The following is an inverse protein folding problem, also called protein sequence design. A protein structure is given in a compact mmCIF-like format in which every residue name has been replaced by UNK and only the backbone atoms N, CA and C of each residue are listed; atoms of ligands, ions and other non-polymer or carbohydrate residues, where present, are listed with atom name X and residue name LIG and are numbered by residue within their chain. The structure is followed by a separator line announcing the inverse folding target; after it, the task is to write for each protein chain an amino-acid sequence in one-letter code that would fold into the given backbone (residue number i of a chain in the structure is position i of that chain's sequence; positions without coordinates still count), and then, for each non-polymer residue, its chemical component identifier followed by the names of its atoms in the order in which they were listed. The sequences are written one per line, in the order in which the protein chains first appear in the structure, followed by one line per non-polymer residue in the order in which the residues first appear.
data_IF_837913047696
#
_entry.id   IF_837913047696
#
_cell.length_a   1.000
_cell.length_b   1.000
_cell.length_c   1.000
_cell.angle_alpha   90.00
_cell.angle_beta   90.00
_cell.angle_gamma   90.00
#
_symmetry.space_group_name_H-M   'P 1'
#
loop_
_entity.id
_entity.type
_entity.pdbx_description
1 polymer ?
#
# COMPACT_ATOMS: atom_id res chain seq x y z
N UNK A 1 2.83 -5.55 20.35
CA UNK A 1 1.58 -6.10 19.44
C UNK A 1 0.75 -4.77 18.43
N UNK A 2 1.36 -3.70 18.59
CA UNK A 2 0.56 -2.50 18.59
C UNK A 2 1.16 -2.20 16.88
N UNK A 3 0.08 -1.90 16.28
CA UNK A 3 0.69 -1.07 14.75
C UNK A 3 1.35 0.01 14.71
N UNK A 4 2.61 0.09 14.38
CA UNK A 4 3.13 1.06 14.00
C UNK A 4 3.37 2.10 12.58
N UNK A 5 3.14 1.05 11.69
CA UNK A 5 2.89 1.70 10.32
C UNK A 5 2.61 0.63 9.31
N UNK A 6 1.98 0.14 8.43
CA UNK A 6 1.64 -0.37 7.44
C UNK A 6 3.01 -0.26 6.21
N UNK A 7 3.42 -0.81 5.71
CA UNK A 7 5.01 -1.06 5.30
C UNK A 7 4.86 -1.87 4.31
N UNK A 8 5.14 -1.56 3.02
CA UNK A 8 5.90 -2.86 1.91
C UNK A 8 7.02 -3.01 1.92
N UNK A 9 7.76 -3.90 1.90
CA UNK A 9 8.81 -4.08 1.72
C UNK A 9 9.39 -5.22 0.44
N UNK A 10 9.60 -4.65 -0.88
CA UNK A 10 10.29 -4.72 -1.86
C UNK A 10 12.03 -5.47 -1.74
N UNK A 11 12.17 -6.66 -1.88
CA UNK A 11 12.87 -7.47 -1.95
C UNK A 11 14.14 -7.68 -2.89
N UNK A 12 15.19 -6.82 -2.69
CA UNK A 12 16.27 -7.07 -4.36
C UNK A 12 17.50 -7.72 -3.54
N UNK A 13 18.29 -8.29 -4.18
CA UNK A 13 19.46 -9.21 -4.35
C UNK A 13 20.34 -8.88 -3.22
N UNK A 14 20.69 -7.35 -2.66
CA UNK A 14 21.44 -7.18 -1.56
C UNK A 14 20.54 -6.13 -0.88
N UNK A 15 19.49 -5.76 -0.92
CA UNK A 15 19.02 -4.55 -0.46
C UNK A 15 17.32 -4.43 -0.49
N UNK A 16 16.56 -4.28 0.39
CA UNK A 16 15.70 -3.85 0.87
C UNK A 16 14.49 -2.42 0.63
N UNK A 17 13.96 -2.27 -0.01
CA UNK A 17 12.84 -0.97 -0.64
C UNK A 17 11.82 -1.11 0.46
N UNK A 18 11.89 0.28 1.29
CA UNK A 18 10.61 0.25 2.01
C UNK A 18 9.83 0.88 1.68
N UNK A 19 8.27 0.70 1.15
CA UNK A 19 7.54 1.73 0.31
C UNK A 19 6.70 2.06 1.69
N UNK A 20 6.26 3.43 1.94
CA UNK A 20 5.54 3.54 3.58
C UNK A 20 5.16 5.30 2.62
N UNK A 21 4.03 5.50 3.26
CA UNK A 21 3.44 7.19 3.00
C UNK A 21 4.57 7.44 3.83
N UNK A 22 4.60 9.09 3.32
CA UNK A 22 5.77 9.88 3.71
C UNK A 22 5.48 10.39 5.13
N UNK A 23 4.00 10.50 5.65
CA UNK A 23 4.11 10.79 6.78
C UNK A 23 4.35 10.11 8.25
N UNK A 24 4.46 8.90 7.50
CA UNK A 24 5.21 7.90 8.22
C UNK A 24 7.06 7.53 8.64
N UNK A 25 7.28 8.08 7.18
CA UNK A 25 8.57 8.32 7.17
C UNK A 25 9.91 8.52 8.47
N UNK A 26 9.45 9.51 9.56
CA UNK A 26 10.44 9.76 10.25
C UNK A 26 10.59 8.99 11.47
N UNK A 27 9.02 8.36 11.90
CA UNK A 27 8.60 7.68 12.80
C UNK A 27 9.27 6.27 12.47
N UNK A 28 9.65 5.99 10.97
CA UNK A 28 9.93 4.34 10.65
C UNK A 28 11.63 4.45 11.05
N UNK A 29 11.38 5.63 9.92
CA UNK A 29 13.54 6.14 9.74
C UNK A 29 13.98 5.82 11.60
N UNK A 30 13.19 6.53 12.49
CA UNK A 30 13.83 6.32 14.07
C UNK A 30 13.44 5.28 14.67
N UNK A 31 12.68 4.57 14.58
CA UNK A 31 12.17 3.27 14.89
C UNK A 31 13.05 2.26 14.73
N UNK A 32 13.49 2.08 13.13
CA UNK A 32 15.11 1.35 12.54
C UNK A 32 15.85 1.37 13.05
N UNK A 33 16.54 2.89 13.57
CA UNK A 33 17.90 3.37 13.90
C UNK A 33 17.97 3.13 15.10
N UNK A 34 16.59 2.87 16.16
CA UNK A 34 16.54 2.74 17.12
C UNK A 34 17.61 1.13 18.07
N UNK A 35 16.75 -0.15 17.08
CA UNK A 35 16.71 -1.42 17.12
C UNK A 35 18.39 -1.53 16.30
N UNK A 36 18.62 -1.25 14.72
CA UNK A 36 20.19 -0.74 14.29
C UNK A 36 21.37 -0.89 15.43
N UNK A 37 21.66 -1.79 15.76
CA UNK A 37 22.34 -1.53 17.34
C UNK A 37 24.13 -2.45 16.73
N UNK A 38 24.22 -3.52 15.99
CA UNK A 38 25.25 -4.02 15.80
C UNK A 38 25.69 -5.01 14.50
N UNK A 39 24.03 -4.93 13.75
CA UNK A 39 24.16 -4.84 12.36
C UNK A 39 25.03 -4.45 11.41
N UNK A 40 25.47 -4.75 10.38
CA UNK A 40 26.44 -3.95 8.89
C UNK A 40 25.29 -3.25 7.95
N UNK A 41 24.19 -2.80 8.23
CA UNK A 41 23.01 -2.31 7.40
C UNK A 41 23.14 -0.54 7.04
N UNK A 42 23.06 -0.18 5.93
CA UNK A 42 22.93 0.99 6.04
C UNK A 42 21.36 1.21 5.49
N UNK A 43 20.97 2.60 6.13
CA UNK A 43 19.57 2.71 6.24
C UNK A 43 19.64 4.30 4.84
N UNK A 44 19.46 4.06 3.86
CA UNK A 44 19.64 5.42 2.89
C UNK A 44 18.00 5.92 2.72
N UNK A 45 17.81 7.36 3.06
CA UNK A 45 16.27 7.85 2.15
C UNK A 45 16.43 8.80 0.77
N UNK A 46 15.28 7.20 0.13
CA UNK A 46 15.24 7.75 -1.37
C UNK A 46 14.08 8.35 -1.66
N UNK A 47 13.61 9.12 -0.65
CA UNK A 47 12.26 9.96 -0.96
C UNK A 47 12.39 11.20 -1.12
N UNK A 48 12.16 11.94 -2.63
CA UNK A 48 12.64 13.23 -3.50
C UNK A 48 13.29 12.35 -4.35
N UNK A 49 14.07 10.90 -4.52
CA UNK A 49 15.24 10.60 -5.94
C UNK A 49 14.19 10.16 -6.34
N UNK A 50 12.76 9.66 -6.38
CA UNK A 50 11.64 8.54 -6.98
C UNK A 50 10.37 9.15 -6.60
N UNK A 51 10.01 8.92 -7.91
CA UNK A 51 7.94 9.46 -7.69
C UNK A 51 7.48 8.27 -8.31
N UNK A 52 6.37 7.64 -7.62
CA UNK A 52 5.22 6.59 -7.91
C UNK A 52 4.33 7.26 -8.49
N UNK A 53 4.03 6.60 -9.62
CA UNK A 53 2.81 6.45 -10.40
C UNK A 53 2.12 4.96 -10.00
N UNK A 54 0.77 5.07 -9.42
CA UNK A 54 0.38 4.08 -9.57
C UNK A 54 -1.10 3.81 -10.52
N UNK A 55 -0.80 3.05 -11.64
CA UNK A 55 -1.95 2.36 -11.88
C UNK A 55 -2.99 1.02 -11.89
N UNK A 56 -4.31 1.43 -12.04
CA UNK A 56 -5.25 0.79 -11.05
C UNK A 56 -6.18 0.69 -11.91
N UNK A 57 -7.19 -0.64 -11.87
CA UNK A 57 -7.97 -0.99 -12.37
C UNK A 57 -8.08 -1.82 -13.28
N UNK A 58 -9.24 -2.78 -14.19
CA UNK A 58 -9.49 -3.67 -14.78
C UNK A 58 -8.47 -4.17 -16.24
N UNK A 59 -7.89 -2.43 -16.51
CA UNK A 59 -7.07 -2.37 -18.08
C UNK A 59 -5.63 -2.10 -17.56
N UNK A 60 -5.39 -2.51 -16.83
CA UNK A 60 -3.92 -1.87 -15.86
C UNK A 60 -2.92 -2.83 -16.63
N UNK A 61 -3.35 -4.26 -16.96
CA UNK A 61 -2.69 -5.41 -17.65
C UNK A 61 -2.54 -5.01 -18.87
N UNK A 62 -2.98 -4.49 -19.82
CA UNK A 62 -3.29 -4.62 -21.20
C UNK A 62 -2.74 -3.12 -21.19
N UNK A 63 -2.76 -2.36 -20.53
CA UNK A 63 -1.83 -0.93 -20.89
C UNK A 63 -0.14 -1.12 -20.40
N UNK A 64 -0.24 -2.05 -19.58
CA UNK A 64 1.53 -2.32 -19.60
C UNK A 64 1.88 -3.22 -20.23
N UNK A 65 1.23 -4.18 -20.98
CA UNK A 65 1.18 -5.11 -22.54
C UNK A 65 1.93 -4.18 -23.30
N UNK A 66 1.00 -3.33 -23.95
CA UNK A 66 1.58 -2.37 -24.91
C UNK A 66 2.94 -1.39 -24.47
N UNK A 67 3.08 -0.76 -23.09
CA UNK A 67 3.88 0.11 -23.33
C UNK A 67 5.34 -0.54 -23.07
N UNK A 68 5.22 -1.85 -22.54
CA UNK A 68 6.07 -2.60 -21.69
C UNK A 68 6.57 -3.35 -22.92
N UNK A 69 6.52 -3.86 -24.59
CA UNK A 69 6.20 -4.48 -25.56
C UNK A 69 7.44 -5.75 -25.07
N UNK A 70 7.23 -7.26 -25.17
CA UNK A 70 8.36 -8.23 -24.86
C UNK A 70 8.62 -8.37 -23.76
N UNK A 71 8.34 -7.55 -22.45
CA UNK A 71 8.79 -7.68 -21.10
C UNK A 71 7.98 -8.34 -20.15
N UNK A 72 8.73 -9.44 -19.27
CA UNK A 72 7.48 -10.03 -18.06
C UNK A 72 7.48 -8.98 -17.19
N UNK A 73 6.31 -8.64 -16.86
CA UNK A 73 6.07 -7.88 -15.66
C UNK A 73 5.54 -8.88 -14.78
N UNK A 74 5.69 -8.50 -13.11
CA UNK A 74 5.28 -8.93 -11.98
C UNK A 74 3.34 -9.19 -12.32
N UNK A 75 3.02 -10.44 -11.42
CA UNK A 75 1.72 -10.83 -11.96
C UNK A 75 1.00 -11.15 -10.85
N UNK A 76 2.25 -12.06 -9.24
CA UNK A 76 1.76 -12.06 -8.70
C UNK A 76 1.48 -10.79 -7.44
N UNK A 77 0.26 -10.98 -6.66
CA UNK A 77 0.69 -9.89 -5.48
C UNK A 77 1.81 -9.60 -4.57
N UNK A 78 2.38 -8.33 -4.67
CA UNK A 78 3.26 -7.75 -3.83
C UNK A 78 4.83 -8.43 -4.74
N UNK A 79 4.77 -8.88 -5.79
CA UNK A 79 6.13 -8.95 -7.00
C UNK A 79 6.30 -8.00 -7.38
N UNK A 80 7.50 -7.83 -7.44
CA UNK A 80 7.83 -6.92 -8.04
C UNK A 80 9.41 -7.23 -8.91
N UNK A 81 9.50 -6.26 -10.01
CA UNK A 81 10.66 -6.44 -11.10
C UNK A 81 11.14 -5.27 -11.43
N UNK A 82 12.26 -4.81 -11.70
CA UNK A 82 12.95 -3.61 -12.74
C UNK A 82 12.59 -3.73 -14.26
N UNK A 83 12.06 -2.54 -15.20
CA UNK A 83 11.50 -2.89 -15.92
C UNK A 83 12.03 -1.56 -17.23
N UNK A 84 11.76 -1.65 -18.12
CA UNK A 84 11.74 -0.33 -19.23
C UNK A 84 11.21 0.30 -19.69
N UNK A 85 10.48 1.44 -19.66
CA UNK A 85 9.47 2.16 -20.33
C UNK A 85 10.48 3.12 -20.82
N UNK A 86 10.19 3.20 -21.77
CA UNK A 86 10.95 3.96 -23.07
C UNK A 86 12.30 3.73 -22.88
N UNK A 87 12.93 4.69 -22.18
CA UNK A 87 14.28 4.75 -22.15
C UNK A 87 14.47 5.00 -20.52
N UNK A 88 13.51 4.88 -20.10
CA UNK A 88 13.31 4.93 -18.28
C UNK A 88 13.56 3.56 -17.84
N UNK A 89 13.94 3.81 -16.53
CA UNK A 89 13.97 2.69 -15.95
C UNK A 89 12.95 2.47 -14.69
N UNK A 90 12.43 1.51 -14.60
CA UNK A 90 11.48 1.82 -13.37
C UNK A 90 11.06 0.22 -13.23
N UNK A 91 10.80 0.71 -11.31
CA UNK A 91 10.67 0.25 -10.92
C UNK A 91 9.15 -0.85 -10.20
N UNK A 92 8.58 -1.90 -10.98
CA UNK A 92 7.32 -1.93 -10.65
C UNK A 92 6.92 -2.81 -9.87
N UNK A 93 5.72 -2.76 -8.99
CA UNK A 93 5.75 -3.89 -7.88
C UNK A 93 3.51 -4.06 -8.15
N UNK A 94 3.35 -5.52 -8.42
CA UNK A 94 1.88 -5.26 -8.70
C UNK A 94 1.47 -5.38 -7.20
N UNK A 95 0.52 -4.72 -6.70
CA UNK A 95 -0.09 -3.91 -6.15
C UNK A 95 -1.15 -3.78 -6.41
N UNK A 96 -2.31 -3.28 -5.54
CA UNK A 96 -3.68 -2.71 -5.83
C UNK A 96 -4.12 -1.68 -4.70
N UNK A 97 -4.65 -0.81 -4.83
CA UNK A 97 -5.15 0.07 -4.11
C UNK A 97 -6.75 0.12 -4.31
N UNK A 98 -7.25 -0.86 -4.92
CA UNK A 98 -8.68 -0.29 -5.40
C UNK A 98 -9.31 -1.96 -5.34
N UNK A 99 -8.77 -2.51 -4.41
CA UNK A 99 -9.38 -4.09 -5.08
C UNK A 99 -9.45 -4.49 -6.92
N UNK A 100 -8.93 -3.65 -7.57
CA UNK A 100 -9.04 -3.84 -9.06
C UNK A 100 -7.51 -4.26 -9.09
N UNK A 101 -7.02 -5.00 -10.43
CA UNK A 101 -5.70 -4.87 -11.10
C UNK A 101 -4.69 -3.31 -10.75
N UNK A 102 -3.32 -3.72 -10.52
CA UNK A 102 -3.10 -2.66 -9.65
C UNK A 102 -1.18 -2.50 -10.04
N UNK A 103 -0.60 -1.95 -10.12
CA UNK A 103 0.89 -1.76 -10.47
C UNK A 103 1.39 0.05 -9.92
N UNK A 104 2.26 -0.50 -9.03
CA UNK A 104 3.52 1.41 -8.58
C UNK A 104 3.93 0.85 -9.36
N UNK A 105 4.75 2.36 -9.67
CA UNK A 105 5.68 2.17 -10.60
C UNK A 105 6.48 3.40 -9.69
N UNK A 106 8.07 2.88 -9.41
CA UNK A 106 8.83 3.86 -9.18
C UNK A 106 9.91 3.95 -9.90
N UNK A 107 9.43 5.64 -10.24
CA UNK A 107 10.34 6.16 -11.39
C UNK A 107 11.70 6.92 -10.98
N UNK A 108 12.63 7.07 -11.44
CA UNK A 108 13.53 8.48 -10.72
C UNK A 108 12.78 9.54 -11.32
N UNK A 109 13.19 10.28 -10.46
CA UNK A 109 12.12 12.17 -10.45
C UNK A 109 12.52 12.54 -12.00
N UNK A 110 13.40 12.10 -12.11
CA UNK A 110 13.83 12.93 -13.69
C UNK A 110 13.28 12.39 -14.35
N UNK A 111 12.41 11.37 -14.94
CA UNK A 111 11.95 10.15 -15.80
C UNK A 111 10.69 10.25 -15.92
N UNK A 112 10.08 10.96 -14.75
CA UNK A 112 8.71 10.57 -14.21
C UNK A 112 7.70 11.38 -15.44
N UNK A 113 8.01 12.53 -15.51
CA UNK A 113 7.18 13.30 -16.90
C UNK A 113 7.08 12.47 -18.25
N UNK A 114 8.64 12.01 -18.34
CA UNK A 114 8.21 10.75 -19.47
C UNK A 114 7.22 9.85 -19.71
N UNK A 115 7.86 9.02 -18.76
CA UNK A 115 6.55 7.90 -18.64
C UNK A 115 5.53 7.96 -17.88
N UNK A 116 4.69 8.88 -17.28
CA UNK A 116 3.51 9.69 -17.37
C UNK A 116 2.84 10.32 -18.85
N UNK A 117 3.83 10.40 -19.66
CA UNK A 117 3.08 10.97 -20.64
C UNK A 117 3.21 9.71 -21.88
N UNK A 118 4.28 9.22 -21.86
CA UNK A 118 3.68 7.64 -22.40
C UNK A 118 2.73 6.65 -22.04
N UNK A 119 2.34 6.91 -20.51
CA UNK A 119 1.01 6.34 -20.00
C UNK A 119 -0.36 6.81 -20.54
N UNK A 120 -0.27 7.78 -20.62
CA UNK A 120 -1.03 9.03 -21.24
C UNK A 120 -1.54 8.52 -22.61
N UNK A 121 -1.04 8.85 -23.93
CA UNK A 121 -0.73 8.26 -24.59
C UNK A 121 -0.95 7.26 -25.14
N UNK A 122 -0.40 6.13 -24.57
CA UNK A 122 -0.58 4.72 -24.44
C UNK A 122 -2.35 3.93 -24.35
N UNK A 123 -2.60 4.66 -22.85
CA UNK A 123 -3.55 4.96 -22.30
C UNK A 123 -5.08 5.74 -22.55
N UNK A 124 -4.79 6.21 -23.73
CA UNK A 124 -6.12 7.30 -24.71
C UNK A 124 -7.06 6.50 -25.21
N UNK A 125 -6.65 5.37 -25.87
CA UNK A 125 -7.91 4.21 -26.22
C UNK A 125 -8.44 3.57 -24.81
N UNK A 126 -7.97 3.74 -23.78
CA UNK A 126 -7.93 2.09 -22.72
C UNK A 126 -8.76 3.25 -21.85
N UNK A 127 -9.25 4.56 -22.03
CA UNK A 127 -9.70 5.07 -21.36
C UNK A 127 -8.69 5.85 -20.21
N UNK A 128 -7.67 5.78 -20.27
CA UNK A 128 -7.10 6.10 -18.60
C UNK A 128 -7.53 7.30 -18.30
N UNK A 129 -7.40 7.50 -16.83
CA UNK A 129 -7.83 8.70 -16.16
C UNK A 129 -6.47 9.19 -14.81
N UNK A 130 -6.04 10.08 -14.87
CA UNK A 130 -6.16 10.83 -13.55
C UNK A 130 -6.88 10.80 -12.50
N UNK A 131 -6.38 10.13 -11.22
CA UNK A 131 -7.66 10.15 -10.20
C UNK A 131 -6.87 10.76 -9.35
N UNK A 132 -7.81 11.85 -8.74
CA UNK A 132 -7.80 12.57 -7.48
C UNK A 132 -7.49 11.66 -6.57
N UNK A 133 -7.14 12.01 -5.01
CA UNK A 133 -7.17 11.34 -3.55
C UNK A 133 -8.75 10.93 -3.04
N UNK A 134 -9.63 12.17 -3.44
CA UNK A 134 -11.23 11.70 -2.76
C UNK A 134 -11.52 10.04 -3.55
N UNK A 135 -11.56 10.27 -4.42
CA UNK A 135 -11.72 9.47 -5.74
C UNK A 135 -10.91 8.04 -5.40
N UNK A 136 -9.55 8.23 -5.35
CA UNK A 136 -9.17 6.64 -4.66
C UNK A 136 -9.58 6.40 -3.08
N UNK A 137 -9.63 7.53 -2.25
CA UNK A 137 -10.27 7.37 -1.03
C UNK A 137 -11.55 6.57 -0.94
N UNK A 138 -11.85 6.63 -1.91
CA UNK A 138 -13.65 6.02 -2.27
C UNK A 138 -13.30 4.56 -2.50
N UNK A 139 -12.74 4.48 -3.70
CA UNK A 139 -12.37 3.01 -4.67
C UNK A 139 -11.82 1.94 -2.97
N UNK A 140 -10.35 2.53 -2.10
CA UNK A 140 -10.15 1.76 -1.59
C UNK A 140 -11.45 1.69 -0.34
N UNK A 141 -12.03 1.83 0.44
CA UNK A 141 -13.02 1.86 1.32
C UNK A 141 -13.66 0.76 1.08
N UNK A 142 -14.73 1.13 -0.81
CA UNK A 142 -15.17 -0.15 -1.18
C UNK A 142 -14.64 -1.39 -1.48
N UNK A 143 -13.41 -1.13 -1.67
CA UNK A 143 -12.05 -2.69 -1.83
C UNK A 143 -12.57 -3.15 -0.15
N UNK A 144 -12.52 -2.23 0.80
CA UNK A 144 -12.43 -2.78 2.01
C UNK A 144 -10.51 -2.60 2.47
N UNK A 145 -9.79 -1.73 1.91
CA UNK A 145 -8.39 -1.59 1.91
C UNK A 145 -8.42 -0.52 3.02
N UNK A 146 -7.93 -0.74 4.24
CA UNK A 146 -7.78 -0.35 5.62
C UNK A 146 -6.49 1.00 5.36
N UNK A 147 -6.76 1.97 5.83
CA UNK A 147 -5.36 3.39 5.98
C UNK A 147 -4.66 3.17 6.76
N UNK A 148 -3.66 3.14 7.63
CA UNK A 148 -2.87 3.42 8.51
C UNK A 148 -2.85 5.01 8.73
N UNK A 149 -3.06 5.72 10.14
CA UNK A 149 -3.44 6.93 10.33
C UNK A 149 -5.18 7.32 10.02
N UNK A 150 -5.61 6.25 9.26
CA UNK A 150 -7.16 6.59 9.06
C UNK A 150 -7.90 5.57 10.07
N UNK A 151 -8.23 4.58 9.21
CA UNK A 151 -8.76 3.42 9.68
C UNK A 151 -8.23 2.74 10.76
N UNK A 152 -7.06 2.73 11.48
CA UNK A 152 -6.10 1.85 12.19
C UNK A 152 -5.07 2.87 12.08
N UNK A 153 -4.30 2.58 13.79
CA UNK A 153 -3.26 3.11 14.51
C UNK A 153 -2.60 2.25 15.18
N UNK A 154 -1.70 3.04 16.23
CA UNK A 154 -1.30 2.38 17.32
C UNK A 154 -2.21 2.07 18.29
N UNK A 155 -3.36 2.34 18.20
CA UNK A 155 -4.28 1.66 19.54
C UNK A 155 -4.58 0.82 19.39
N UNK A 156 -4.92 0.14 17.44
CA UNK A 156 -4.74 -1.01 17.16
C UNK A 156 -4.04 -1.97 17.38
N UNK A 157 -4.65 -3.51 17.73
CA UNK A 157 -3.64 -4.60 17.28
C UNK A 157 -3.95 -5.24 16.02
N UNK A 158 -2.59 -5.72 15.71
CA UNK A 158 -3.00 -5.82 14.06
C UNK A 158 -4.30 -6.86 13.73
N UNK A 159 -4.66 -8.21 14.44
CA UNK A 159 -5.38 -9.15 14.59
C UNK A 159 -6.86 -7.97 14.27
N UNK A 160 -6.61 -7.12 14.85
CA UNK A 160 -7.86 -6.13 14.75
C UNK A 160 -8.42 -5.64 13.41
N UNK A 161 -7.49 -5.68 12.09
CA UNK A 161 -7.42 -4.70 11.06
C UNK A 161 -7.69 -5.85 10.00
N UNK A 162 -7.85 -7.21 9.81
CA UNK A 162 -8.16 -7.93 8.89
C UNK A 162 -6.65 -7.87 8.11
N UNK A 163 -5.74 -7.89 8.58
CA UNK A 163 -4.53 -7.43 7.06
C UNK A 163 -3.79 -8.84 8.02
N UNK A 164 -4.57 -10.00 7.63
CA UNK A 164 -3.98 -11.13 7.68
C UNK A 164 -2.07 -11.38 7.04
N UNK A 165 -2.62 -11.09 5.85
CA UNK A 165 -1.84 -10.97 4.71
C UNK A 165 0.06 -10.00 4.95
N UNK A 166 -0.41 -9.43 6.11
CA UNK A 166 0.84 -8.88 6.77
C UNK A 166 1.63 -9.56 7.85
N UNK A 167 0.64 -10.74 8.79
CA UNK A 167 1.71 -11.32 9.41
C UNK A 167 2.03 -12.67 8.75
N UNK A 168 3.42 -12.88 9.49
CA UNK A 168 3.82 -14.43 9.56
C UNK A 168 3.49 -14.65 10.56
N UNK A 169 3.22 -15.87 10.62
CA UNK A 169 3.15 -17.17 11.85
C UNK A 169 3.88 -18.32 11.71
N UNK A 170 4.99 -18.06 11.26
CA UNK A 170 6.08 -19.35 10.83
C UNK A 170 7.41 -18.21 10.69
N UNK A 171 7.55 -17.29 10.42
CA UNK A 171 9.02 -16.53 10.74
C UNK A 171 9.61 -16.85 12.25
N UNK A 172 10.91 -16.38 12.22
CA UNK A 172 11.73 -16.28 13.41
C UNK A 172 10.66 -15.09 14.67
N UNK A 173 11.63 -14.67 15.44
CA UNK A 173 10.67 -13.88 16.60
C UNK A 173 10.74 -12.52 16.00
N UNK A 174 10.18 -11.51 16.05
CA UNK A 174 9.89 -10.52 16.18
C UNK A 174 9.08 -9.45 17.34
N UNK A 175 9.38 -8.41 17.01
CA UNK A 175 9.26 -7.16 17.86
C UNK A 175 7.66 -7.25 18.30
N UNK A 176 6.53 -7.53 19.46
CA UNK A 176 5.03 -7.70 19.54
C UNK A 176 5.03 -9.30 19.24
N UNK A 177 5.63 -10.39 18.69
CA UNK A 177 5.30 -11.29 18.38
C UNK A 177 4.13 -11.91 19.37
N UNK A 178 4.84 -12.16 20.85
CA UNK A 178 4.08 -11.98 21.88
C UNK A 178 2.55 -12.22 22.17
N UNK A 179 2.22 -10.62 21.79
CA UNK A 179 1.05 -10.13 21.82
C UNK A 179 0.01 -11.08 20.53
N UNK A 180 0.44 -11.23 19.53
CA UNK A 180 -0.28 -11.73 18.38
C UNK A 180 0.06 -13.21 18.85
N UNK A 181 0.71 -14.00 18.88
CA UNK A 181 1.04 -15.74 19.22
C UNK A 181 -0.55 -15.57 19.92
N UNK A 182 -0.36 -14.82 21.66
CA UNK A 182 -1.63 -14.79 22.41
C UNK A 182 -2.63 -14.61 22.06
N UNK A 183 -3.23 -14.04 21.43
CA UNK A 183 -4.41 -13.64 20.65
C UNK A 183 -4.36 -14.82 19.72
N UNK A 184 -4.16 -15.76 18.83
CA UNK A 184 -4.21 -16.48 18.25
C UNK A 184 -4.25 -18.21 18.64
N UNK A 185 -3.47 -18.38 19.99
CA UNK A 185 -3.43 -19.53 20.10
C UNK A 185 -4.51 -19.70 21.21
N UNK A 186 -4.73 -18.49 22.10
CA UNK A 186 -5.53 -18.78 23.09
C UNK A 186 -6.74 -17.55 23.05
N UNK A 187 -6.87 -16.47 22.62
CA UNK A 187 -7.81 -15.57 22.78
C UNK A 187 -8.58 -15.29 21.81
N UNK A 188 -9.21 -13.98 21.37
CA UNK A 188 -9.76 -13.17 20.32
C UNK A 188 -9.54 -12.30 20.45
N UNK A 189 -9.64 -11.64 19.63
CA UNK A 189 -10.09 -9.92 19.73
C UNK A 189 -11.57 -9.15 19.70
N UNK A 190 -11.54 -8.34 20.55
CA UNK A 190 -12.69 -8.13 21.12
C UNK A 190 -13.50 -6.89 20.01
N UNK A 191 -12.67 -6.43 19.08
CA UNK A 191 -13.04 -5.24 18.18
C UNK A 191 -12.95 -5.60 16.60
N UNK A 192 -12.98 -6.01 15.45
CA UNK A 192 -12.88 -5.91 14.46
C UNK A 192 -12.90 -4.51 13.20
N UNK A 193 -12.14 -4.39 12.41
CA UNK A 193 -12.48 -3.20 11.81
C UNK A 193 -13.54 -4.06 10.25
N UNK A 194 -14.29 -3.47 9.67
CA UNK A 194 -15.45 -4.09 9.16
C UNK A 194 -16.19 -2.98 7.80
N UNK A 195 -16.27 -3.50 6.94
CA UNK A 195 -17.77 -2.07 5.90
C UNK A 195 -18.12 -2.29 6.35
N UNK A 196 -19.33 -1.00 6.08
CA UNK A 196 -20.84 -0.96 6.29
C UNK A 196 -21.23 -0.68 4.74
N UNK A 197 -21.91 -1.23 4.56
CA UNK A 197 -23.13 -0.77 3.61
C UNK A 197 -24.24 0.06 3.81
N UNK A 198 -24.51 1.10 3.67
CA UNK A 198 -25.21 1.90 3.84
C UNK A 198 -26.88 2.09 2.65
N UNK A 199 -27.81 1.89 2.89
CA UNK A 199 -28.70 2.10 2.07
C UNK A 199 -29.03 3.84 1.85
N UNK A 200 -29.10 4.18 0.79
CA UNK A 200 -29.15 5.20 0.56
C UNK A 200 -30.20 6.46 0.84
N UNK A 201 -31.43 5.96 1.83
CA UNK A 201 -32.20 6.65 2.44
C UNK A 201 -32.06 7.04 3.82
N UNK A 202 -30.99 6.18 4.41
CA UNK A 202 -30.93 6.35 5.86
C UNK A 202 -29.17 7.24 5.69
N UNK A 203 -28.69 7.49 4.41
CA UNK A 203 -27.43 8.48 4.81
C UNK A 203 -27.54 10.23 4.28
N UNK A 204 -28.76 10.51 5.07
CA UNK A 204 -28.95 11.72 5.32
C UNK A 204 -28.78 12.19 6.98
N UNK A 205 -27.35 12.17 6.91
CA UNK A 205 -26.82 12.71 8.27
C UNK A 205 -26.86 14.53 8.69
N UNK A 206 -27.81 14.54 8.72
CA UNK A 206 -27.99 16.10 9.20
C UNK A 206 -26.57 16.78 10.04
N UNK A 207 -25.82 17.39 9.69
CA UNK A 207 -24.87 18.43 10.79
C UNK A 207 -23.43 18.51 9.86
N UNK A 208 -22.98 19.70 9.78
CA UNK A 208 -21.87 20.07 8.88
C UNK A 208 -20.50 19.52 8.79
N UNK A 209 -20.23 17.98 9.46
CA UNK A 209 -19.03 17.30 9.30
C UNK A 209 -18.86 16.53 8.38
N UNK A 210 -18.17 16.49 7.83
CA UNK A 210 -17.31 14.95 6.79
C UNK A 210 -17.85 13.69 7.78
N UNK A 211 -18.57 12.94 6.98
CA UNK A 211 -18.19 11.84 7.40
C UNK A 211 -16.74 11.05 7.45
N UNK A 212 -16.66 10.84 8.98
CA UNK A 212 -15.18 9.84 9.14
C UNK A 212 -15.78 8.41 9.26
N UNK A 213 -16.15 8.02 7.68
CA UNK A 213 -16.47 7.13 7.61
C UNK A 213 -14.97 5.83 7.90
N UNK A 214 -14.79 5.58 8.76
CA UNK A 214 -14.42 4.50 9.71
C UNK A 214 -15.13 4.45 11.06
N UNK A 215 -15.66 2.90 10.82
CA UNK A 215 -16.80 2.89 11.92
C UNK A 215 -16.70 1.49 12.49
N UNK A 216 -15.61 1.48 13.81
CA UNK A 216 -15.41 0.24 14.52
C UNK A 216 -17.29 -0.13 15.38
N UNK A 217 -17.53 -1.62 14.79
CA UNK A 217 -18.55 -1.94 15.86
C UNK A 217 -17.66 -2.61 16.94
N UNK A 218 -18.13 -2.43 18.25
CA UNK A 218 -17.92 -3.50 19.08
C UNK A 218 -18.99 -4.37 19.28
N UNK A 219 -18.19 -6.02 19.23
CA UNK A 219 -19.35 -6.61 19.11
C UNK A 219 -19.44 -7.52 20.64
#
# INVERSE_FOLDING_TARGET
GKILADVRILCADDSFVLDLWESLREKILHHLHRYLVADEVEIIDLTGEFGILSLQGPKACLLLQEICAGQEFPSRPYSHRSMRIGDAEVGMACATHTGEEGFDLFIETKDLSSVASRLEEAGETLSLRWVGTQALETLRIEAGIPLYGVDMDEGNLLLETGLDHAVSFHKGCYLGQEVVERIRSRGHVNRKLVGLVLEREKAACGGDNPCRQGVGVEA
#
